data_IF_996900908004
#
_entry.id   IF_996900908004
#
_cell.length_a   1.000
_cell.length_b   1.000
_cell.length_c   1.000
_cell.angle_alpha   90.00
_cell.angle_beta   90.00
_cell.angle_gamma   90.00
#
_symmetry.space_group_name_H-M   'P 1'
#
loop_
_entity.id
_entity.type
_entity.pdbx_description
1 polymer ?
#
# COMPACT_ATOMS: atom_id res chain seq x y z
N UNK A 1 11.91 52.16 37.06
CA UNK A 1 12.97 51.26 37.66
C UNK A 1 12.95 49.81 36.86
N UNK A 2 13.73 49.67 36.40
CA UNK A 2 13.74 47.92 35.94
C UNK A 2 14.41 46.94 36.75
N UNK A 3 13.97 45.89 37.13
CA UNK A 3 14.59 44.83 37.61
C UNK A 3 14.32 43.44 37.03
N UNK A 4 15.39 43.14 36.26
CA UNK A 4 16.48 42.13 36.26
C UNK A 4 15.64 40.65 36.19
N UNK A 5 16.10 39.91 34.74
CA UNK A 5 15.80 38.84 34.55
C UNK A 5 16.65 37.68 35.74
N UNK A 6 16.07 36.46 35.84
CA UNK A 6 16.99 35.09 35.48
C UNK A 6 15.83 33.71 35.63
N UNK A 7 16.68 32.83 35.24
CA UNK A 7 16.24 31.28 34.34
C UNK A 7 16.10 30.08 35.11
N UNK A 8 15.41 29.52 34.70
CA UNK A 8 15.17 27.89 34.50
C UNK A 8 15.49 27.16 36.03
N UNK A 9 15.03 26.10 36.27
CA UNK A 9 15.23 24.77 35.55
C UNK A 9 13.87 24.03 35.78
N UNK A 10 13.31 23.13 34.95
CA UNK A 10 12.91 22.14 35.17
C UNK A 10 11.19 21.27 35.76
N UNK A 11 10.74 21.18 34.70
CA UNK A 11 10.25 19.46 35.12
C UNK A 11 9.76 19.11 33.35
N UNK A 12 10.82 18.32 32.70
CA UNK A 12 10.36 17.47 31.69
C UNK A 12 9.84 16.27 32.25
N UNK A 13 9.19 15.46 31.22
CA UNK A 13 8.62 14.32 31.45
C UNK A 13 7.29 14.56 31.73
N UNK A 14 6.06 14.14 30.83
CA UNK A 14 5.65 13.28 30.54
C UNK A 14 4.46 12.93 28.97
N UNK A 15 5.14 12.78 28.20
CA UNK A 15 5.03 12.32 26.86
C UNK A 15 3.00 12.04 26.83
N UNK A 16 2.47 12.47 26.09
CA UNK A 16 1.34 12.48 25.63
C UNK A 16 1.90 12.12 23.62
N UNK A 17 1.95 10.75 23.26
CA UNK A 17 1.97 10.62 21.69
C UNK A 17 1.07 10.83 21.05
N UNK A 18 0.90 11.69 20.01
CA UNK A 18 0.29 12.14 19.19
C UNK A 18 1.20 11.81 18.07
N UNK A 19 1.69 10.51 18.29
CA UNK A 19 2.46 10.08 17.16
C UNK A 19 1.47 9.24 16.34
N UNK A 20 1.46 9.11 15.08
CA UNK A 20 0.39 8.34 13.80
C UNK A 20 -0.85 7.91 13.88
N UNK A 21 -1.68 9.12 13.63
CA UNK A 21 -2.91 9.24 12.90
C UNK A 21 -2.92 10.24 11.59
N UNK A 22 -3.44 9.18 10.82
CA UNK A 22 -4.10 10.03 9.57
C UNK A 22 -3.19 9.63 8.08
N UNK A 23 -1.72 9.80 8.33
CA UNK A 23 -1.23 9.84 7.01
C UNK A 23 -0.89 8.32 6.22
N UNK A 24 -1.16 7.45 6.92
CA UNK A 24 -1.79 5.79 6.85
C UNK A 24 -3.02 5.38 5.81
N UNK A 25 -3.81 6.10 6.03
CA UNK A 25 -5.08 5.75 5.46
C UNK A 25 -4.92 6.55 4.14
N UNK A 26 -4.87 7.41 3.86
CA UNK A 26 -4.66 8.23 2.85
C UNK A 26 -3.56 7.51 1.84
N UNK A 27 -2.67 6.96 2.48
CA UNK A 27 -1.08 6.27 1.79
C UNK A 27 -2.18 4.85 1.03
N UNK A 28 -3.15 4.04 1.99
CA UNK A 28 -3.07 2.69 1.00
C UNK A 28 -4.28 3.01 -0.01
N UNK A 29 -5.01 4.27 -0.07
CA UNK A 29 -5.65 4.43 -1.36
C UNK A 29 -5.05 4.89 -2.72
N UNK A 30 -3.96 4.73 -2.83
CA UNK A 30 -2.69 4.51 -3.67
C UNK A 30 -1.75 3.57 -3.68
N UNK A 31 -1.83 2.67 -3.33
CA UNK A 31 -0.88 1.61 -3.05
C UNK A 31 -0.85 0.67 -4.55
N UNK A 32 -0.02 0.29 -4.99
CA UNK A 32 0.51 -0.49 -6.85
C UNK A 32 -0.03 -2.02 -5.92
N UNK A 33 -0.88 -2.43 -6.57
CA UNK A 33 -0.84 -3.38 -6.68
C UNK A 33 -0.49 -4.75 -8.15
N UNK A 34 0.31 -5.34 -7.40
CA UNK A 34 1.33 -6.24 -8.57
C UNK A 34 1.15 -7.92 -8.53
N UNK A 35 0.83 -8.09 -9.75
CA UNK A 35 1.17 -9.68 -9.72
C UNK A 35 2.57 -10.33 -10.03
N UNK A 36 3.14 -11.28 -9.37
CA UNK A 36 4.01 -12.03 -10.15
C UNK A 36 3.63 -13.01 -11.05
N UNK A 37 4.25 -12.67 -11.75
CA UNK A 37 4.83 -13.22 -12.89
C UNK A 37 5.93 -14.44 -12.44
N UNK A 38 5.67 -15.43 -12.19
CA UNK A 38 6.25 -16.76 -11.99
C UNK A 38 6.52 -17.43 -12.97
N UNK A 39 7.55 -16.38 -13.86
CA UNK A 39 8.47 -17.38 -14.95
C UNK A 39 9.92 -17.63 -14.51
N UNK A 40 9.80 -18.89 -14.13
CA UNK A 40 11.22 -19.13 -13.86
C UNK A 40 12.10 -19.61 -14.57
N UNK A 41 12.71 -18.42 -15.49
CA UNK A 41 13.33 -18.60 -17.15
C UNK A 41 14.44 -20.09 -16.89
N UNK A 42 14.69 -20.62 -18.13
CA UNK A 42 15.22 -22.23 -18.07
C UNK A 42 16.77 -21.94 -17.90
N UNK A 43 17.25 -20.94 -16.71
CA UNK A 43 18.59 -20.60 -16.39
C UNK A 43 18.52 -20.57 -15.00
N UNK A 44 17.17 -20.49 -14.44
CA UNK A 44 16.82 -20.93 -12.67
C UNK A 44 17.58 -19.12 -12.01
N UNK A 45 17.67 -18.31 -12.97
CA UNK A 45 18.40 -17.28 -12.46
C UNK A 45 17.54 -15.94 -12.70
N UNK A 46 16.57 -15.69 -13.69
CA UNK A 46 15.75 -14.54 -14.11
C UNK A 46 14.15 -14.88 -13.09
N UNK A 47 13.77 -14.05 -11.79
CA UNK A 47 12.68 -13.70 -11.57
C UNK A 47 12.55 -12.67 -12.49
N UNK A 48 11.19 -12.53 -13.33
CA UNK A 48 10.69 -11.29 -14.05
C UNK A 48 10.34 -10.44 -12.93
N UNK A 49 10.12 -9.30 -13.11
CA UNK A 49 9.95 -8.43 -12.46
C UNK A 49 7.45 -8.34 -12.11
N UNK A 50 7.33 -8.43 -11.00
CA UNK A 50 5.93 -8.64 -11.07
C UNK A 50 5.49 -7.15 -11.69
N UNK A 51 4.20 -7.45 -12.41
CA UNK A 51 3.68 -6.34 -13.06
C UNK A 51 2.99 -5.45 -12.33
N UNK A 52 2.49 -4.46 -12.01
CA UNK A 52 1.80 -3.90 -11.46
C UNK A 52 0.48 -3.50 -12.32
N UNK A 53 -0.87 -4.17 -11.52
CA UNK A 53 -2.12 -4.13 -12.58
C UNK A 53 -3.07 -3.30 -11.91
N UNK A 54 -2.69 -1.78 -11.27
CA UNK A 54 -3.27 -0.92 -10.84
C UNK A 54 -3.35 -0.38 -9.49
N UNK A 55 -4.22 0.54 -8.72
CA UNK A 55 -3.98 1.13 -7.56
C UNK A 55 -5.19 0.57 -6.20
N UNK A 56 -4.98 0.17 -5.01
CA UNK A 56 -5.95 0.36 -4.52
C UNK A 56 -7.19 1.68 -4.14
N UNK A 57 -7.98 1.52 -4.57
CA UNK A 57 -8.89 2.62 -4.66
C UNK A 57 -9.64 2.64 -3.36
N UNK A 58 -10.45 1.59 -2.98
CA UNK A 58 -10.92 0.96 -2.25
C UNK A 58 -11.26 -0.40 -1.42
N UNK A 59 -11.47 -0.53 -0.30
CA UNK A 59 -11.84 -1.99 0.75
C UNK A 59 -13.25 -1.57 0.22
N UNK A 60 -13.59 -3.21 0.19
CA UNK A 60 -15.41 -3.69 -0.04
C UNK A 60 -15.25 -5.09 0.76
N UNK A 61 -15.84 -5.10 1.67
CA UNK A 61 -15.63 -6.39 3.07
C UNK A 61 -14.48 -6.70 2.62
N UNK A 62 -14.50 -7.69 1.81
CA UNK A 62 -12.77 -8.85 2.43
C UNK A 62 -12.14 -8.56 0.98
N UNK A 63 -12.63 -7.79 0.26
CA UNK A 63 -11.88 -7.73 -1.16
C UNK A 63 -11.59 -5.95 -1.29
N UNK A 64 -10.39 -5.64 -2.10
CA UNK A 64 -10.00 -4.92 -2.52
C UNK A 64 -10.29 -4.23 -3.94
N UNK A 65 -10.67 -3.11 -4.18
CA UNK A 65 -10.99 -2.91 -5.41
C UNK A 65 -9.70 -1.57 -5.16
N UNK A 66 -9.23 -2.65 -7.20
CA UNK A 66 -7.98 -2.09 -7.55
C UNK A 66 -8.28 -1.14 -9.03
N UNK A 67 -7.74 -0.12 -9.47
CA UNK A 67 -8.12 0.30 -10.98
C UNK A 67 -6.90 0.90 -11.12
N UNK A 68 -6.66 0.62 -12.84
CA UNK A 68 -5.51 0.62 -13.76
C UNK A 68 -6.45 1.66 -14.24
N UNK A 69 -5.43 2.60 -14.06
CA UNK A 69 -5.27 3.95 -14.94
C UNK A 69 -5.75 5.14 -13.28
N UNK A 70 -4.48 6.37 -13.44
CA UNK A 70 -4.50 7.44 -12.45
C UNK A 70 -5.72 8.19 -13.01
N UNK A 71 -6.59 8.56 -14.58
CA UNK A 71 -7.44 9.18 -14.52
C UNK A 71 -8.61 8.45 -15.86
N UNK A 72 -8.19 7.28 -16.23
CA UNK A 72 -9.21 6.99 -16.81
C UNK A 72 -9.47 5.37 -16.11
N UNK A 73 -10.36 4.99 -15.87
CA UNK A 73 -11.49 4.00 -15.57
C UNK A 73 -10.82 3.18 -17.18
N UNK A 74 -9.88 2.41 -16.78
CA UNK A 74 -9.58 1.79 -18.06
C UNK A 74 -9.57 0.20 -17.69
N UNK A 75 -9.44 -0.37 -16.46
CA UNK A 75 -9.71 -1.78 -15.93
C UNK A 75 -9.78 -1.29 -14.45
N UNK A 76 -11.41 -2.35 -14.19
CA UNK A 76 -11.25 -2.48 -12.33
C UNK A 76 -11.24 -3.58 -11.61
N UNK A 77 -10.87 -3.94 -10.82
CA UNK A 77 -11.01 -5.45 -10.21
C UNK A 77 -11.32 -4.91 -8.94
N UNK A 78 -12.05 -6.54 -8.72
CA UNK A 78 -12.59 -7.04 -7.35
C UNK A 78 -11.66 -7.91 -6.44
N UNK A 79 -10.42 -7.38 -6.12
CA UNK A 79 -9.77 -8.71 -5.88
C UNK A 79 -9.72 -9.21 -4.16
N UNK A 80 -10.17 -10.79 -3.72
CA UNK A 80 -10.04 -11.14 -2.65
C UNK A 80 -9.00 -11.07 -1.62
N UNK A 81 -8.86 -10.54 -0.62
CA UNK A 81 -8.02 -10.47 0.56
C UNK A 81 -7.07 -11.85 0.44
N UNK A 82 -7.76 -13.06 0.37
CA UNK A 82 -7.30 -14.04 0.71
C UNK A 82 -6.42 -14.86 -0.64
N UNK A 83 -6.11 -13.78 -1.89
CA UNK A 83 -5.28 -13.78 -3.18
C UNK A 83 -4.20 -12.90 -3.07
N UNK A 84 -4.01 -12.06 -1.69
CA UNK A 84 -2.88 -11.45 -1.42
C UNK A 84 -1.75 -12.55 -0.82
N UNK A 85 -0.57 -12.50 -1.41
CA UNK A 85 0.20 -13.14 -0.82
C UNK A 85 1.45 -12.05 0.28
N UNK A 86 1.64 -11.02 -0.05
CA UNK A 86 2.68 -10.03 0.97
C UNK A 86 1.69 -9.08 1.21
N UNK A 87 2.11 -7.57 1.88
CA UNK A 87 2.28 -6.92 1.93
C UNK A 87 3.83 -6.42 1.89
N UNK A 88 3.65 -5.21 0.97
CA UNK A 88 5.49 -4.69 1.10
C UNK A 88 4.92 -3.23 1.73
N UNK A 89 5.85 -2.55 2.07
CA UNK A 89 5.49 -0.95 3.03
C UNK A 89 4.49 -0.19 2.42
N UNK A 90 4.88 -0.47 0.70
CA UNK A 90 4.48 0.57 -0.20
C UNK A 90 4.00 -0.34 -1.50
N UNK A 91 3.73 -1.66 -1.12
CA UNK A 91 3.21 -2.72 -2.78
C UNK A 91 2.69 -3.48 -2.28
N UNK A 92 1.50 -3.75 -2.62
CA UNK A 92 0.72 -5.26 -2.53
C UNK A 92 0.94 -6.14 -3.41
N UNK A 93 1.64 -7.77 -2.91
CA UNK A 93 1.79 -8.28 -3.89
C UNK A 93 0.51 -9.67 -3.91
N UNK A 94 -0.14 -10.03 -4.96
CA UNK A 94 -1.43 -11.11 -5.08
C UNK A 94 -0.29 -12.32 -5.82
N UNK A 95 -0.77 -13.30 -4.87
CA UNK A 95 -0.59 -14.90 -5.88
C UNK A 95 -1.74 -15.12 -6.72
N UNK A 96 -1.74 -14.37 -7.87
CA UNK A 96 -2.71 -14.43 -8.97
C UNK A 96 -1.85 -14.31 -9.60
N UNK A 97 -2.35 -15.35 -11.30
CA UNK A 97 -1.42 -15.59 -12.37
C UNK A 97 -1.96 -14.25 -13.20
N UNK A 98 -1.73 -13.76 -14.58
CA UNK A 98 -2.20 -12.42 -15.24
C UNK A 98 -3.10 -13.38 -16.31
N UNK A 99 -3.61 -14.98 -16.70
CA UNK A 99 -3.99 -15.45 -17.68
C UNK A 99 -5.64 -15.41 -16.17
N UNK A 100 -4.80 -15.22 -14.74
CA UNK A 100 -6.60 -15.91 -13.93
C UNK A 100 -6.98 -14.06 -13.70
N UNK A 101 -6.65 -12.90 -14.03
CA UNK A 101 -6.67 -11.84 -13.37
C UNK A 101 -8.27 -10.98 -13.96
N UNK A 102 -8.31 -12.00 -15.20
CA UNK A 102 -9.99 -11.73 -16.18
C UNK A 102 -10.76 -11.78 -14.96
N UNK A 103 -10.22 -12.70 -14.42
CA UNK A 103 -11.61 -13.86 -12.95
C UNK A 103 -12.18 -12.51 -12.43
N UNK A 104 -11.22 -11.32 -12.08
CA UNK A 104 -12.01 -10.17 -11.13
C UNK A 104 -11.97 -9.22 -12.01
N UNK A 105 -12.20 -8.74 -13.20
CA UNK A 105 -12.10 -7.73 -13.67
C UNK A 105 -13.77 -7.38 -13.81
N UNK A 106 -14.31 -6.27 -13.43
CA UNK A 106 -16.21 -6.23 -13.76
C UNK A 106 -16.12 -4.77 -14.66
#
# INVERSE_FOLDING_TARGET
MMNDHSAAIENDETKNTNDSFDWNYYIFYRIPVIINDKIISNDGMSTVPGREIGRVFAEYKDNLVVIDGENKKDREYLIPKRKIDRYDKNQIFLNISDDSLKDFEF
#
